data_IF_911898181609
#
_entry.id   IF_911898181609
#
_cell.length_a   1.000
_cell.length_b   1.000
_cell.length_c   1.000
_cell.angle_alpha   90.00
_cell.angle_beta   90.00
_cell.angle_gamma   90.00
#
_symmetry.space_group_name_H-M   'P 1'
#
loop_
_entity.id
_entity.type
_entity.pdbx_description
1 polymer ?
#
# COMPACT_ATOMS: atom_id res chain seq x y z
N UNK A 1 -83.84 17.60 -12.50
CA UNK A 1 -82.76 18.53 -11.40
C UNK A 1 -81.41 18.58 -11.43
N UNK A 2 -80.91 19.93 -11.25
CA UNK A 2 -80.22 20.88 -11.91
C UNK A 2 -78.66 20.17 -13.04
N UNK A 3 -77.84 20.69 -13.78
CA UNK A 3 -76.79 21.01 -14.05
C UNK A 3 -76.15 22.02 -13.88
N UNK A 4 -76.03 22.54 -12.65
CA UNK A 4 -74.83 23.56 -12.85
C UNK A 4 -73.94 23.77 -13.26
N UNK A 5 -74.36 24.97 -14.08
CA UNK A 5 -73.82 25.55 -15.49
C UNK A 5 -72.57 26.50 -14.60
N UNK A 6 -71.36 26.12 -14.57
CA UNK A 6 -70.38 27.33 -13.95
C UNK A 6 -69.67 28.00 -15.45
N UNK A 7 -70.14 29.31 -14.99
CA UNK A 7 -69.85 30.09 -16.34
C UNK A 7 -68.62 30.15 -16.92
N UNK A 8 -68.06 29.86 -17.76
CA UNK A 8 -67.09 30.29 -18.79
C UNK A 8 -66.86 31.57 -18.81
N UNK A 9 -65.71 31.88 -18.35
CA UNK A 9 -64.92 33.33 -18.51
C UNK A 9 -64.74 33.49 -19.92
N UNK A 10 -65.23 33.92 -20.92
CA UNK A 10 -65.15 35.37 -21.89
C UNK A 10 -63.80 34.26 -22.68
N UNK A 11 -64.06 33.98 -24.12
CA UNK A 11 -63.06 34.62 -25.05
C UNK A 11 -62.27 33.75 -25.85
N UNK A 12 -61.51 32.73 -25.12
CA UNK A 12 -60.69 31.40 -26.19
C UNK A 12 -61.22 30.69 -26.69
N UNK A 13 -60.85 31.02 -28.23
CA UNK A 13 -61.97 29.97 -29.09
C UNK A 13 -60.86 28.75 -29.47
N UNK A 14 -60.63 27.48 -28.74
CA UNK A 14 -59.57 26.18 -28.80
C UNK A 14 -60.17 25.38 -29.68
N UNK A 15 -58.81 25.49 -30.67
CA UNK A 15 -58.52 25.00 -32.28
C UNK A 15 -57.35 24.44 -32.94
N UNK A 16 -57.15 23.59 -33.97
CA UNK A 16 -55.86 23.12 -34.38
C UNK A 16 -54.87 24.29 -33.58
N UNK A 17 -53.58 24.03 -33.24
CA UNK A 17 -52.70 24.59 -32.64
C UNK A 17 -53.18 25.86 -31.77
N UNK A 18 -54.50 25.54 -31.23
CA UNK A 18 -55.00 26.34 -29.95
C UNK A 18 -55.22 25.51 -28.35
N UNK A 19 -54.51 25.04 -28.11
CA UNK A 19 -54.64 24.37 -26.98
C UNK A 19 -55.56 24.84 -25.51
N UNK A 20 -56.46 24.83 -25.15
CA UNK A 20 -56.96 24.96 -23.93
C UNK A 20 -55.75 25.62 -23.04
N UNK A 21 -56.90 26.86 -22.27
CA UNK A 21 -55.99 28.03 -21.68
C UNK A 21 -55.23 27.38 -20.16
N UNK A 22 -56.55 25.86 -19.43
CA UNK A 22 -56.33 25.31 -18.54
C UNK A 22 -55.02 24.74 -18.73
N UNK A 23 -54.88 24.18 -20.23
CA UNK A 23 -53.63 23.29 -20.08
C UNK A 23 -52.14 23.39 -20.68
N UNK A 24 -51.78 24.68 -20.07
CA UNK A 24 -50.59 25.12 -21.16
C UNK A 24 -49.69 25.25 -20.20
N UNK A 25 -48.65 24.93 -20.35
CA UNK A 25 -47.70 25.04 -19.75
C UNK A 25 -47.22 26.66 -19.61
N UNK A 26 -46.78 27.24 -18.11
CA UNK A 26 -46.49 28.32 -17.24
C UNK A 26 -45.51 28.93 -18.07
N UNK A 27 -45.35 29.99 -18.95
CA UNK A 27 -43.81 30.41 -19.55
C UNK A 27 -43.10 30.64 -18.34
N UNK A 28 -41.66 29.68 -18.11
CA UNK A 28 -40.55 30.05 -17.23
C UNK A 28 -40.48 28.43 -16.39
N UNK A 29 -41.86 27.72 -16.40
CA UNK A 29 -41.82 26.49 -15.60
C UNK A 29 -41.96 25.30 -16.20
N UNK A 30 -40.70 24.51 -16.54
CA UNK A 30 -40.81 23.16 -16.84
C UNK A 30 -42.14 22.08 -16.62
N UNK A 31 -42.75 21.23 -17.31
CA UNK A 31 -43.87 20.44 -17.34
C UNK A 31 -43.44 19.37 -16.44
N UNK A 32 -41.93 19.50 -16.27
CA UNK A 32 -41.42 18.29 -15.33
C UNK A 32 -40.55 18.81 -14.23
N UNK A 33 -41.47 18.91 -13.00
CA UNK A 33 -40.77 19.93 -11.99
C UNK A 33 -39.70 18.52 -11.09
N UNK A 34 -39.57 17.62 -11.33
CA UNK A 34 -38.48 16.65 -11.31
C UNK A 34 -37.76 16.56 -12.78
N UNK A 35 -37.73 17.31 -13.44
CA UNK A 35 -36.87 17.39 -14.72
C UNK A 35 -35.26 17.82 -14.34
N UNK A 36 -33.81 18.25 -14.93
CA UNK A 36 -33.16 18.64 -14.95
C UNK A 36 -33.26 19.93 -15.19
N UNK A 37 -32.59 20.48 -13.88
CA UNK A 37 -33.23 22.66 -14.31
C UNK A 37 -32.21 23.15 -14.91
N UNK A 38 -32.74 23.64 -16.07
CA UNK A 38 -32.70 24.65 -17.21
C UNK A 38 -31.32 25.49 -17.25
N UNK A 39 -30.46 24.90 -17.58
CA UNK A 39 -29.08 25.80 -17.29
C UNK A 39 -27.86 25.20 -16.22
N UNK A 40 -28.26 23.73 -15.99
CA UNK A 40 -27.43 23.02 -15.20
C UNK A 40 -25.70 22.70 -16.40
N UNK A 41 -25.10 23.59 -16.29
CA UNK A 41 -23.92 23.70 -17.43
C UNK A 41 -23.27 21.98 -16.62
N UNK A 42 -22.52 21.61 -17.57
CA UNK A 42 -21.99 20.68 -16.93
C UNK A 42 -20.12 21.06 -16.76
N UNK A 43 -19.84 20.96 -15.63
CA UNK A 43 -18.62 21.93 -14.88
C UNK A 43 -17.69 21.49 -16.36
N UNK A 44 -16.96 22.71 -16.50
CA UNK A 44 -16.13 23.04 -17.64
C UNK A 44 -14.46 22.72 -17.06
N UNK A 45 -14.48 21.85 -18.09
CA UNK A 45 -12.98 21.38 -17.40
C UNK A 45 -11.62 22.31 -16.76
N UNK A 46 -11.11 21.85 -16.11
CA UNK A 46 -9.91 23.16 -15.40
C UNK A 46 -9.23 23.25 -16.51
N UNK A 47 -8.79 24.59 -16.78
CA UNK A 47 -8.23 25.12 -17.28
C UNK A 47 -6.57 24.54 -16.63
N UNK A 48 -5.58 24.42 -17.30
CA UNK A 48 -4.49 24.30 -16.98
C UNK A 48 -3.97 23.02 -17.96
N UNK A 49 -4.40 21.77 -18.58
CA UNK A 49 -3.99 20.68 -19.02
C UNK A 49 -4.27 20.57 -20.52
N UNK A 50 -2.27 20.13 -20.79
CA UNK A 50 -2.40 20.09 -22.31
C UNK A 50 -2.99 19.26 -23.19
N UNK A 51 -4.09 18.49 -22.21
CA UNK A 51 -5.00 17.15 -22.67
C UNK A 51 -6.27 17.25 -22.33
N UNK A 52 -7.02 18.72 -22.16
CA UNK A 52 -8.36 18.87 -21.83
C UNK A 52 -9.35 17.16 -21.61
N UNK A 53 -9.78 16.66 -22.94
CA UNK A 53 -10.33 15.52 -23.36
C UNK A 53 -9.81 14.32 -22.40
N UNK A 54 -8.71 14.08 -22.05
CA UNK A 54 -8.09 12.83 -20.90
C UNK A 54 -9.06 13.24 -19.71
N UNK A 55 -8.69 14.35 -19.35
CA UNK A 55 -8.86 14.99 -18.34
C UNK A 55 -10.67 14.58 -17.80
N UNK A 56 -11.57 15.00 -19.02
CA UNK A 56 -12.99 14.87 -18.79
C UNK A 56 -13.18 13.09 -19.08
N UNK A 57 -12.11 12.88 -19.68
CA UNK A 57 -12.77 11.21 -19.08
C UNK A 57 -12.74 10.67 -18.38
N UNK A 58 -11.30 10.77 -17.49
CA UNK A 58 -10.77 10.30 -16.46
C UNK A 58 -11.98 10.90 -15.32
N UNK A 59 -12.48 12.12 -15.25
CA UNK A 59 -13.19 12.88 -13.84
C UNK A 59 -14.56 11.97 -14.11
N UNK A 60 -15.09 11.51 -15.53
CA UNK A 60 -16.23 10.87 -15.59
C UNK A 60 -15.86 9.46 -15.27
N UNK A 61 -14.93 8.39 -15.60
CA UNK A 61 -14.53 7.09 -15.74
C UNK A 61 -14.80 7.04 -13.46
N UNK A 62 -14.00 8.04 -13.22
CA UNK A 62 -14.10 8.35 -11.41
C UNK A 62 -14.84 8.80 -10.76
N UNK A 63 -15.96 9.24 -11.66
CA UNK A 63 -17.29 10.21 -10.87
C UNK A 63 -18.02 9.05 -10.24
N UNK A 64 -18.60 8.70 -8.84
CA UNK A 64 -19.55 8.06 -8.30
C UNK A 64 -20.74 8.16 -8.84
N UNK A 65 -21.34 6.70 -9.09
CA UNK A 65 -22.33 6.44 -9.32
C UNK A 65 -22.50 5.45 -8.52
N UNK A 66 -24.57 5.43 -8.09
CA UNK A 66 -24.94 4.31 -7.49
C UNK A 66 -25.35 3.01 -8.15
N UNK A 67 -24.88 2.04 -8.02
CA UNK A 67 -25.55 0.34 -8.93
C UNK A 67 -26.59 -0.07 -7.85
N UNK A 68 -27.43 -1.07 -8.14
CA UNK A 68 -28.25 -1.53 -7.66
C UNK A 68 -27.78 -2.86 -7.58
N UNK A 69 -27.24 -4.14 -7.04
CA UNK A 69 -26.94 -5.11 -6.80
C UNK A 69 -27.90 -5.79 -5.85
N UNK A 70 -28.97 -6.79 -6.65
CA UNK A 70 -29.85 -7.08 -5.68
C UNK A 70 -30.93 -5.97 -5.13
N UNK A 71 -30.74 -6.50 -3.66
CA UNK A 71 -31.58 -5.87 -2.77
C UNK A 71 -30.37 -4.50 -2.22
N UNK A 72 -29.49 -4.26 -2.32
CA UNK A 72 -28.68 -3.60 -1.99
C UNK A 72 -28.12 -2.13 -2.91
N UNK A 73 -27.95 -1.33 -2.58
CA UNK A 73 -27.18 -0.18 -3.32
C UNK A 73 -25.99 0.29 -2.71
N UNK A 74 -25.05 0.25 -4.13
CA UNK A 74 -23.76 0.60 -3.68
C UNK A 74 -23.23 1.64 -4.69
N UNK A 75 -22.44 2.72 -3.89
CA UNK A 75 -21.77 3.91 -4.46
C UNK A 75 -20.43 3.29 -5.21
N UNK A 76 -20.38 3.36 -5.95
CA UNK A 76 -19.13 2.68 -6.73
C UNK A 76 -18.78 3.62 -7.85
N UNK A 77 -17.38 3.91 -8.23
CA UNK A 77 -16.65 4.93 -9.40
C UNK A 77 -17.33 4.03 -11.06
N UNK A 78 -17.68 5.23 -11.96
CA UNK A 78 -18.66 5.06 -13.10
C UNK A 78 -17.68 3.42 -13.75
N UNK A 79 -16.46 3.70 -13.92
CA UNK A 79 -15.65 2.55 -14.71
C UNK A 79 -15.94 1.52 -13.78
N UNK A 80 -15.72 1.56 -12.32
CA UNK A 80 -15.54 -0.09 -12.00
C UNK A 80 -17.10 -0.57 -12.06
N UNK A 81 -18.38 0.25 -12.43
CA UNK A 81 -20.00 -0.55 -12.57
C UNK A 81 -19.75 -0.92 -13.92
N UNK A 82 -19.13 -0.20 -14.56
CA UNK A 82 -18.94 -0.90 -15.65
C UNK A 82 -17.87 -1.97 -15.83
N UNK A 83 -16.88 -1.82 -15.69
CA UNK A 83 -16.03 -3.27 -15.65
C UNK A 83 -16.82 -4.56 -14.80
N UNK A 84 -17.82 -4.14 -13.35
CA UNK A 84 -18.49 -5.32 -12.50
C UNK A 84 -19.76 -5.83 -14.18
N UNK A 85 -20.52 -5.10 -14.74
CA UNK A 85 -21.16 -5.45 -15.78
C UNK A 85 -20.75 -6.17 -16.74
N UNK A 86 -19.64 -5.35 -17.40
CA UNK A 86 -18.84 -6.41 -17.99
C UNK A 86 -18.66 -7.72 -17.76
N UNK A 87 -18.40 -8.26 -16.43
CA UNK A 87 -17.75 -9.00 -15.77
C UNK A 87 -18.96 -10.46 -15.46
N UNK A 88 -19.93 -9.17 -14.74
CA UNK A 88 -21.28 -10.29 -15.38
C UNK A 88 -21.81 -10.75 -16.52
N UNK A 89 -21.56 -10.07 -17.61
CA UNK A 89 -22.12 -10.42 -19.16
C UNK A 89 -21.19 -11.43 -19.87
N UNK A 90 -19.80 -11.05 -19.57
CA UNK A 90 -18.96 -12.11 -19.96
C UNK A 90 -19.15 -13.42 -19.11
N UNK A 91 -19.37 -13.60 -18.02
CA UNK A 91 -19.52 -15.18 -17.19
C UNK A 91 -21.00 -15.50 -17.89
N UNK A 92 -22.16 -14.65 -18.18
CA UNK A 92 -23.07 -15.38 -18.98
C UNK A 92 -23.34 -15.78 -20.62
N UNK A 93 -21.80 -15.61 -21.24
CA UNK A 93 -21.23 -16.23 -22.04
C UNK A 93 -21.86 -15.17 -23.48
N UNK A 94 -21.15 -13.63 -23.13
CA UNK A 94 -21.49 -12.67 -23.92
C UNK A 94 -19.91 -12.58 -24.84
N UNK A 95 -19.86 -13.30 -25.89
CA UNK A 95 -18.66 -13.93 -26.57
C UNK A 95 -17.51 -11.98 -26.22
N UNK A 96 -18.46 -10.88 -27.17
CA UNK A 96 -17.49 -9.69 -26.92
C UNK A 96 -17.20 -9.10 -25.73
N UNK A 97 -18.16 -9.07 -24.94
CA UNK A 97 -17.47 -9.07 -23.17
C UNK A 97 -16.75 -9.79 -22.73
N UNK A 98 -16.47 -11.35 -23.20
CA UNK A 98 -15.47 -12.29 -22.97
C UNK A 98 -13.73 -12.18 -23.26
N UNK A 99 -14.11 -11.48 -25.01
CA UNK A 99 -12.88 -10.91 -25.44
C UNK A 99 -12.37 -9.75 -24.91
N UNK A 100 -12.85 -8.72 -24.60
CA UNK A 100 -12.64 -7.54 -24.00
C UNK A 100 -12.06 -7.67 -22.65
N UNK A 101 -12.55 -8.36 -21.92
CA UNK A 101 -11.92 -8.82 -20.41
C UNK A 101 -10.72 -9.83 -20.68
N UNK A 102 -10.61 -10.58 -21.54
CA UNK A 102 -9.39 -11.22 -21.69
C UNK A 102 -7.84 -10.30 -22.20
N UNK A 103 -8.70 -9.66 -23.20
CA UNK A 103 -7.14 -8.54 -24.02
C UNK A 103 -7.20 -7.57 -22.79
N UNK A 104 -8.06 -7.27 -21.57
CA UNK A 104 -7.33 -6.33 -21.12
C UNK A 104 -6.70 -6.73 -19.65
N UNK A 105 -6.94 -8.03 -19.39
CA UNK A 105 -6.01 -8.93 -18.31
C UNK A 105 -4.75 -8.68 -18.88
N UNK A 106 -5.18 -9.21 -20.24
CA UNK A 106 -3.55 -9.69 -20.78
C UNK A 106 -2.66 -8.70 -21.00
N UNK A 107 -3.11 -7.47 -21.19
CA UNK A 107 -2.67 -6.54 -21.16
C UNK A 107 -1.61 -5.66 -20.48
N UNK A 108 -2.64 -5.73 -18.99
CA UNK A 108 -2.43 -5.52 -17.73
C UNK A 108 -1.10 -6.82 -16.98
N UNK A 109 -1.57 -7.59 -17.46
CA UNK A 109 -0.67 -8.99 -17.02
C UNK A 109 0.98 -8.61 -17.44
N UNK A 110 0.69 -8.17 -18.88
CA UNK A 110 1.86 -7.81 -19.76
C UNK A 110 2.55 -6.96 -18.87
N UNK A 111 2.49 -5.57 -19.03
CA UNK A 111 2.19 -4.30 -18.80
C UNK A 111 2.96 -4.52 -16.91
N UNK A 112 2.47 -5.64 -16.40
CA UNK A 112 3.01 -5.75 -14.84
C UNK A 112 4.22 -6.45 -15.32
N UNK A 113 4.61 -7.25 -15.89
CA UNK A 113 5.35 -8.84 -16.19
C UNK A 113 6.74 -7.38 -16.84
N UNK A 114 6.26 -6.40 -17.89
CA UNK A 114 7.36 -5.86 -18.64
C UNK A 114 7.90 -4.79 -17.32
N UNK A 115 6.89 -3.83 -16.53
CA UNK A 115 7.87 -3.38 -15.43
C UNK A 115 8.15 -4.03 -14.62
N UNK A 116 7.95 -5.03 -13.89
CA UNK A 116 9.04 -6.04 -13.25
C UNK A 116 10.17 -6.38 -14.03
N UNK A 117 10.11 -6.63 -15.08
CA UNK A 117 11.48 -7.54 -15.65
C UNK A 117 12.44 -6.09 -15.98
N UNK A 118 11.46 -4.97 -16.13
CA UNK A 118 12.62 -3.88 -16.94
C UNK A 118 13.43 -3.50 -15.23
N UNK A 119 12.44 -3.76 -14.21
CA UNK A 119 13.53 -2.81 -13.08
C UNK A 119 14.22 -4.17 -12.28
N UNK A 120 13.77 -5.86 -12.55
CA UNK A 120 15.02 -6.12 -12.39
C UNK A 120 16.20 -6.64 -13.21
N UNK A 121 15.97 -6.31 -14.64
CA UNK A 121 17.17 -6.08 -15.36
C UNK A 121 18.07 -5.21 -14.89
N UNK A 122 17.82 -3.96 -14.34
CA UNK A 122 18.20 -2.93 -14.09
C UNK A 122 19.03 -3.20 -12.79
N UNK A 123 18.24 -3.56 -11.91
CA UNK A 123 18.78 -4.50 -10.75
C UNK A 123 20.12 -4.78 -10.73
N UNK A 124 19.92 -6.38 -11.55
CA UNK A 124 20.83 -7.17 -12.12
C UNK A 124 21.90 -6.68 -12.80
N UNK A 125 21.96 -5.83 -13.85
CA UNK A 125 23.22 -5.01 -14.55
C UNK A 125 23.80 -3.84 -12.83
N UNK A 126 22.95 -3.41 -12.13
CA UNK A 126 23.56 -2.68 -11.04
C UNK A 126 24.55 -3.57 -10.07
N UNK A 127 24.20 -4.83 -9.78
CA UNK A 127 24.76 -5.75 -8.81
C UNK A 127 25.67 -6.31 -9.72
N UNK A 128 25.75 -7.33 -10.77
CA UNK A 128 26.98 -6.97 -11.62
C UNK A 128 28.20 -6.14 -11.69
N UNK A 129 27.69 -5.10 -12.08
CA UNK A 129 28.63 -3.63 -12.40
C UNK A 129 29.37 -3.47 -10.72
N UNK A 130 28.92 -3.30 -9.73
CA UNK A 130 29.39 -3.14 -8.36
C UNK A 130 29.99 -3.98 -8.01
N UNK A 131 29.17 -5.34 -8.30
CA UNK A 131 30.11 -6.39 -7.67
C UNK A 131 31.58 -6.39 -8.54
N UNK A 132 31.89 -6.14 -10.08
CA UNK A 132 32.96 -5.94 -10.43
C UNK A 132 33.92 -5.10 -10.14
N UNK A 133 33.51 -3.81 -9.72
CA UNK A 133 34.03 -2.57 -9.82
C UNK A 133 34.65 -3.12 -8.15
N UNK A 134 34.07 -3.71 -6.74
CA UNK A 134 34.71 -3.64 -5.58
C UNK A 134 35.25 -5.10 -5.84
N UNK A 135 35.71 -5.82 -6.83
CA UNK A 135 36.73 -7.26 -6.73
C UNK A 135 37.70 -6.40 -7.37
N UNK A 136 37.20 -5.28 -8.48
CA UNK A 136 38.47 -4.63 -9.08
C UNK A 136 39.70 -3.63 -7.98
N UNK A 137 38.57 -2.81 -6.98
CA UNK A 137 39.02 -1.90 -6.06
C UNK A 137 39.96 -3.04 -5.17
N UNK A 138 39.86 -4.06 -4.62
CA UNK A 138 40.08 -5.21 -3.96
C UNK A 138 41.50 -5.57 -4.50
N UNK A 139 41.35 -5.72 -6.11
CA UNK A 139 42.95 -6.52 -6.22
C UNK A 139 43.77 -5.09 -6.35
N UNK A 140 43.56 -4.15 -6.58
CA UNK A 140 44.20 -3.01 -6.77
C UNK A 140 44.40 -2.38 -5.72
N UNK A 141 44.23 -2.77 -4.30
CA UNK A 141 44.49 -2.01 -2.71
C UNK A 141 43.87 -0.51 -3.27
N UNK A 142 42.86 -0.40 -3.69
CA UNK A 142 42.10 0.71 -3.71
C UNK A 142 41.06 0.69 -2.78
N UNK A 143 40.42 2.30 -2.04
CA UNK A 143 39.99 1.86 -0.70
C UNK A 143 37.85 1.47 -1.28
N UNK A 144 37.44 0.74 -0.62
CA UNK A 144 35.95 -0.39 -1.43
C UNK A 144 35.15 0.39 -0.82
N UNK A 145 34.74 0.55 -2.51
CA UNK A 145 33.51 1.48 -2.49
C UNK A 145 32.51 1.04 -1.76
N UNK A 146 31.70 2.22 -1.20
CA UNK A 146 30.36 1.67 -0.68
C UNK A 146 28.94 2.50 -1.35
N UNK A 147 28.76 1.37 -2.63
CA UNK A 147 27.77 2.39 -3.35
C UNK A 147 26.22 1.94 -2.82
N UNK A 148 25.14 2.95 -3.07
CA UNK A 148 23.77 3.07 -2.56
C UNK A 148 23.19 2.11 -3.54
N UNK A 149 22.05 1.52 -3.26
CA UNK A 149 22.43 0.37 -2.24
C UNK A 149 23.96 -0.51 -2.62
N UNK A 150 24.13 -1.17 -1.62
CA UNK A 150 25.01 -2.56 -1.57
C UNK A 150 24.73 -3.15 -2.78
N UNK A 151 25.72 -3.86 -3.36
CA UNK A 151 24.91 -5.35 -4.39
C UNK A 151 24.75 -5.97 -3.49
N UNK A 152 25.06 -6.84 -2.56
CA UNK A 152 25.02 -7.82 -1.56
C UNK A 152 23.33 -7.36 -1.11
N UNK A 153 22.25 -6.54 -0.79
CA UNK A 153 21.71 -5.87 -0.21
C UNK A 153 20.63 -5.92 -1.22
N UNK A 154 20.36 -6.05 -2.28
CA UNK A 154 20.22 -6.65 -3.61
C UNK A 154 19.81 -7.78 -3.63
N UNK A 155 18.65 -8.25 -3.09
CA UNK A 155 18.35 -9.95 -3.58
C UNK A 155 16.79 -10.46 -4.42
N UNK A 156 17.34 -10.87 -5.43
CA UNK A 156 16.87 -10.97 -6.88
C UNK A 156 16.75 -12.54 -6.57
N UNK A 157 15.09 -12.95 -6.67
CA UNK A 157 14.50 -14.47 -6.56
C UNK A 157 14.56 -14.33 -8.56
N UNK A 158 15.49 -15.18 -9.47
CA UNK A 158 15.59 -15.59 -10.61
C UNK A 158 14.32 -16.21 -10.48
N UNK A 159 13.95 -17.09 -10.19
CA UNK A 159 12.06 -17.73 -10.25
C UNK A 159 11.32 -17.50 -10.46
N UNK A 160 11.32 -16.19 -9.54
CA UNK A 160 9.73 -15.79 -9.15
C UNK A 160 9.60 -14.68 -10.01
N UNK A 161 10.62 -13.87 -10.33
CA UNK A 161 11.16 -12.29 -11.16
C UNK A 161 10.95 -11.66 -9.85
N UNK A 162 11.08 -11.70 -8.75
CA UNK A 162 10.86 -10.93 -7.33
C UNK A 162 11.95 -9.96 -7.14
N UNK A 163 12.53 -9.23 -6.43
CA UNK A 163 13.46 -8.73 -5.60
C UNK A 163 12.94 -7.80 -4.61
N UNK A 164 13.86 -7.96 -3.70
CA UNK A 164 13.68 -6.89 -2.20
C UNK A 164 15.18 -6.33 -2.26
N UNK A 165 15.82 -4.74 -1.49
CA UNK A 165 16.84 -4.29 -0.95
C UNK A 165 16.68 -5.00 0.22
N UNK A 166 17.12 -5.13 1.20
CA UNK A 166 17.55 -5.20 2.22
C UNK A 166 18.47 -4.62 2.89
N UNK A 167 18.66 -3.21 2.68
CA UNK A 167 19.82 -2.30 2.84
C UNK A 167 19.23 -0.47 2.80
N UNK A 168 19.99 0.34 3.33
CA UNK A 168 19.62 1.37 2.77
C UNK A 168 19.61 1.69 1.32
N UNK A 169 18.58 2.46 0.70
CA UNK A 169 19.16 2.54 -0.60
C UNK A 169 19.54 4.33 -0.93
N UNK A 170 19.45 5.39 0.44
CA UNK A 170 19.40 6.73 0.37
C UNK A 170 20.82 7.06 1.25
N UNK A 171 21.75 8.15 1.16
CA UNK A 171 22.79 8.49 2.10
C UNK A 171 22.18 8.98 4.01
N UNK A 172 20.49 9.48 3.71
CA UNK A 172 19.90 9.62 4.79
C UNK A 172 19.56 8.20 5.35
N UNK A 173 19.02 7.21 5.16
CA UNK A 173 18.98 6.09 5.55
C UNK A 173 20.25 5.62 5.87
N UNK A 174 21.41 5.60 5.05
CA UNK A 174 22.56 4.71 5.45
C UNK A 174 23.06 5.87 6.90
N UNK A 175 22.99 6.83 6.97
CA UNK A 175 23.37 7.75 8.46
C UNK A 175 22.62 7.22 9.35
N UNK A 176 21.48 6.58 9.33
CA UNK A 176 20.52 6.03 10.11
C UNK A 176 20.74 4.76 10.69
N UNK A 177 21.62 3.83 9.55
CA UNK A 177 21.50 2.54 9.98
C UNK A 177 23.27 2.40 10.70
N UNK A 178 24.34 3.34 10.11
CA UNK A 178 24.94 3.56 10.70
C UNK A 178 24.96 3.99 11.99
N UNK A 179 24.31 4.66 12.74
CA UNK A 179 23.79 5.19 14.12
C UNK A 179 23.50 3.76 14.68
N UNK A 180 22.70 3.47 14.28
CA UNK A 180 22.23 2.15 15.28
C UNK A 180 22.87 0.67 15.04
N UNK A 181 23.57 0.85 14.33
CA UNK A 181 25.03 0.25 13.95
C UNK A 181 25.83 0.26 14.98
N UNK A 182 26.65 1.52 15.10
CA UNK A 182 27.33 2.20 16.50
C UNK A 182 26.64 1.81 17.73
N UNK A 183 25.50 2.15 17.87
CA UNK A 183 24.73 1.92 19.26
C UNK A 183 24.79 0.58 19.94
N UNK A 184 24.61 -0.44 18.82
CA UNK A 184 24.44 -1.57 18.94
C UNK A 184 26.03 -2.13 19.22
N UNK A 185 27.17 -1.51 18.72
CA UNK A 185 28.72 -2.04 19.02
C UNK A 185 28.69 -1.16 20.36
N UNK A 186 28.29 -0.12 20.70
CA UNK A 186 28.61 0.38 21.78
C UNK A 186 27.83 -0.29 23.40
N UNK A 187 26.41 -0.71 22.67
CA UNK A 187 26.07 -2.19 23.87
C UNK A 187 26.84 -3.04 24.06
N UNK A 188 27.39 -3.64 22.90
CA UNK A 188 28.48 -5.14 23.26
C UNK A 188 29.78 -4.71 24.22
N UNK A 189 30.08 -3.33 23.79
CA UNK A 189 31.19 -2.71 25.06
C UNK A 189 31.07 -2.75 26.12
N UNK A 190 29.70 -2.02 26.53
CA UNK A 190 28.89 -2.14 27.92
C UNK A 190 29.00 -3.39 28.41
N UNK A 191 28.64 -4.08 27.79
CA UNK A 191 28.01 -5.82 27.97
C UNK A 191 29.03 -6.41 28.61
N UNK A 192 30.32 -6.08 27.82
CA UNK A 192 31.78 -6.58 28.52
C UNK A 192 32.10 -5.89 29.57
N UNK A 193 32.45 -4.74 29.85
CA UNK A 193 32.30 -3.85 31.11
C UNK A 193 32.41 -3.98 32.07
N UNK A 194 30.55 -4.36 32.00
CA UNK A 194 30.00 -4.35 32.95
C UNK A 194 29.96 -6.35 33.37
N UNK A 195 30.25 -6.80 32.65
CA UNK A 195 30.80 -8.39 32.83
C UNK A 195 32.14 -8.41 33.44
N UNK A 196 32.80 -7.56 33.68
CA UNK A 196 34.34 -7.47 34.64
C UNK A 196 33.98 -6.78 35.42
N UNK A 197 33.23 -5.07 35.60
CA UNK A 197 33.13 -4.69 36.82
C UNK A 197 31.89 -5.63 38.18
N UNK A 198 31.39 -6.67 37.30
CA UNK A 198 30.48 -7.47 38.42
C UNK A 198 31.53 -8.17 38.83
N UNK A 199 32.58 -8.45 38.72
CA UNK A 199 33.88 -9.51 38.97
C UNK A 199 34.36 -8.89 39.79
N UNK A 200 35.09 -7.31 39.80
CA UNK A 200 35.86 -6.38 39.90
C UNK A 200 35.31 -6.07 41.57
N UNK A 201 33.92 -5.43 41.62
CA UNK A 201 33.03 -4.56 42.77
C UNK A 201 31.83 -5.70 42.65
N UNK A 202 32.11 -6.89 43.52
CA UNK A 202 31.25 -7.95 43.95
C UNK A 202 29.84 -6.96 44.61
N UNK A 203 30.23 -5.92 45.42
CA UNK A 203 29.32 -5.04 46.13
C UNK A 203 28.38 -4.57 45.50
N UNK A 204 28.60 -4.24 44.32
CA UNK A 204 27.26 -3.77 42.97
C UNK A 204 27.35 -4.71 42.26
N UNK A 205 27.23 -6.43 42.06
CA UNK A 205 27.59 -7.04 41.64
C UNK A 205 26.58 -7.18 40.56
N UNK A 206 25.18 -7.09 41.52
CA UNK A 206 23.37 -7.27 41.27
C UNK A 206 23.38 -6.52 40.10
N UNK A 207 23.51 -4.93 40.54
CA UNK A 207 23.74 -3.81 39.64
C UNK A 207 24.11 -3.62 38.41
N UNK A 208 25.35 -4.55 38.09
CA UNK A 208 25.96 -4.52 37.27
C UNK A 208 25.43 -5.64 36.11
N UNK A 209 24.73 -6.89 37.01
CA UNK A 209 24.36 -7.43 35.78
C UNK A 209 22.93 -7.15 35.44
N UNK A 210 22.14 -6.14 36.15
CA UNK A 210 20.80 -5.89 35.77
C UNK A 210 21.23 -4.94 34.24
N UNK A 211 22.65 -3.96 34.50
CA UNK A 211 22.93 -2.89 33.14
C UNK A 211 23.37 -3.91 32.15
N UNK A 212 24.05 -4.67 33.12
CA UNK A 212 24.26 -5.94 31.71
C UNK A 212 23.06 -6.45 30.94
N UNK A 213 21.83 -7.01 31.60
CA UNK A 213 20.81 -7.65 30.52
C UNK A 213 20.38 -6.80 30.16
N UNK A 214 20.35 -5.43 30.77
CA UNK A 214 19.85 -4.12 29.87
C UNK A 214 20.28 -3.80 28.49
N UNK A 215 21.47 -3.93 28.20
CA UNK A 215 22.39 -3.73 27.24
C UNK A 215 22.53 -4.92 26.48
N UNK A 216 22.11 -6.11 26.82
CA UNK A 216 21.85 -7.61 25.69
C UNK A 216 20.55 -7.04 25.21
N UNK A 217 19.47 -6.74 25.91
CA UNK A 217 18.79 -6.40 25.41
C UNK A 217 18.43 -5.63 24.06
N UNK A 218 18.91 -4.42 24.65
CA UNK A 218 19.44 -3.42 23.74
C UNK A 218 20.04 -3.86 22.10
N UNK A 219 21.24 -4.53 22.57
CA UNK A 219 22.18 -5.20 21.77
C UNK A 219 21.22 -6.11 20.59
N UNK A 220 20.19 -7.17 21.22
CA UNK A 220 19.36 -8.07 20.32
C UNK A 220 18.18 -7.36 19.92
N UNK A 221 17.50 -6.53 20.51
CA UNK A 221 16.59 -5.68 19.49
C UNK A 221 17.23 -4.73 18.40
N UNK A 222 18.69 -4.37 18.44
CA UNK A 222 18.82 -3.79 17.59
C UNK A 222 19.32 -4.45 16.31
N UNK A 223 20.21 -5.69 16.45
CA UNK A 223 20.37 -6.49 15.94
C UNK A 223 19.79 -7.19 14.98
N UNK A 224 18.68 -7.81 15.75
CA UNK A 224 17.22 -8.57 15.12
C UNK A 224 16.75 -7.63 14.04
N UNK A 225 16.85 -5.96 14.15
CA UNK A 225 15.84 -5.38 13.45
C UNK A 225 16.79 -5.23 12.10
N UNK A 226 18.18 -5.63 12.68
CA UNK A 226 18.81 -5.08 11.12
C UNK A 226 18.91 -6.68 10.06
N UNK A 227 19.06 -6.64 8.56
CA UNK A 227 19.13 -7.54 8.29
C UNK A 227 20.52 -8.31 8.21
N UNK A 228 20.48 -9.61 8.10
CA UNK A 228 21.42 -10.91 8.14
C UNK A 228 23.01 -10.31 7.71
N UNK A 229 23.35 -9.64 7.20
CA UNK A 229 24.54 -9.22 6.60
C UNK A 229 24.98 -7.84 7.33
N UNK A 230 24.18 -7.52 8.33
CA UNK A 230 24.34 -6.40 9.47
C UNK A 230 24.31 -7.04 10.68
N UNK A 231 23.75 -8.37 10.88
CA UNK A 231 23.99 -8.87 12.17
C UNK A 231 25.19 -9.05 13.22
N UNK A 232 25.83 -9.07 13.90
CA UNK A 232 26.74 -9.53 14.99
C UNK A 232 26.61 -10.72 15.62
N UNK A 233 27.33 -11.06 16.01
CA UNK A 233 26.97 -11.95 17.35
C UNK A 233 27.50 -11.19 18.90
N UNK A 234 26.57 -11.51 19.70
CA UNK A 234 26.84 -10.85 21.21
C UNK A 234 28.27 -11.77 21.90
N UNK A 235 28.84 -10.74 22.22
CA UNK A 235 29.79 -11.47 23.43
C UNK A 235 29.55 -11.40 24.36
N UNK A 236 29.98 -12.27 25.62
CA UNK A 236 29.85 -11.67 26.91
C UNK A 236 28.49 -11.80 27.17
N UNK A 237 27.29 -12.93 27.08
CA UNK A 237 26.02 -12.91 27.25
C UNK A 237 25.92 -12.90 28.83
N UNK A 238 25.13 -12.37 29.37
CA UNK A 238 24.57 -13.18 30.45
C UNK A 238 24.14 -14.13 30.32
N UNK A 239 23.61 -15.70 31.48
CA UNK A 239 22.63 -16.08 31.39
C UNK A 239 21.69 -15.68 32.34
N UNK A 240 20.34 -15.72 32.13
CA UNK A 240 19.36 -15.65 33.38
C UNK A 240 19.42 -16.63 33.91
N UNK A 241 19.59 -16.47 34.99
CA UNK A 241 19.31 -17.83 36.03
C UNK A 241 17.54 -17.99 36.05
N UNK A 242 17.65 -19.36 35.31
CA UNK A 242 16.16 -19.70 35.67
C UNK A 242 15.82 -20.09 37.24
N UNK A 243 15.46 -19.13 38.00
CA UNK A 243 15.05 -19.14 39.33
C UNK A 243 13.23 -20.02 38.38
N UNK A 244 13.18 -21.19 38.07
CA UNK A 244 12.40 -22.33 38.03
C UNK A 244 12.40 -23.05 39.63
N UNK A 245 11.17 -22.29 40.30
CA UNK A 245 10.92 -23.11 41.52
C UNK A 245 11.05 -24.42 41.23
N UNK A 246 12.32 -24.81 42.44
CA UNK A 246 11.71 -26.41 42.92
C UNK A 246 10.23 -26.15 43.63
N UNK A 247 9.41 -26.17 43.56
CA UNK A 247 7.85 -26.34 43.35
C UNK A 247 7.79 -27.35 43.54
N UNK A 248 7.98 -28.37 44.76
CA UNK A 248 7.93 -29.74 45.09
C UNK A 248 6.38 -31.06 44.95
N UNK A 249 6.47 -31.52 44.61
CA UNK A 249 5.20 -32.86 43.81
C UNK A 249 6.01 -33.90 45.06
N UNK A 250 5.56 -34.20 46.24
CA UNK A 250 5.42 -35.25 46.60
C UNK A 250 4.29 -35.79 46.48
N UNK A 251 4.59 -37.36 45.57
CA UNK A 251 2.94 -38.09 45.11
C UNK A 251 3.74 -39.33 45.56
N UNK A 252 3.09 -40.15 46.49
CA UNK A 252 3.54 -41.67 46.76
C UNK A 252 2.42 -41.90 45.73
N UNK A 253 2.75 -43.03 44.82
CA UNK A 253 1.63 -43.85 45.00
C UNK A 253 1.90 -45.00 44.29
N UNK A 254 1.74 -46.40 44.83
CA UNK A 254 1.86 -47.69 44.78
C UNK A 254 1.48 -48.19 43.57
N UNK A 255 2.18 -49.12 42.38
CA UNK A 255 1.52 -50.25 41.73
C UNK A 255 3.18 -51.06 41.15
N UNK A 256 2.61 -52.28 41.39
CA UNK A 256 3.60 -53.33 40.88
C UNK A 256 4.61 -54.25 41.05
#
# INVERSE_FOLDING_TARGET
MSRDDKETSKGYLVGYGKPPAEHRFQKGVSGNPRGRPKGAKNKTPLKGSDRPTQDMLLAEAYRPVVLREGDTLIELPAIQAVFRAMGVAAVKGNRFAQKTLAQLVQNIEKEQFQAQYELMESFTEYKVKWNQEIERCKKLGLPDPQPLPHPDDVLIDYRSGSFRIAGPMTKEEKAKWDELIARRNEAQGEVLEYARLEKEEPEYAERYRDWRLFEQRIFDKINDALPERYQAKLEGRARVADNEEEDGDDSESEAA
#
